data_IF_236474059288
#
_entry.id   IF_236474059288
#
_cell.length_a   1.000
_cell.length_b   1.000
_cell.length_c   1.000
_cell.angle_alpha   90.00
_cell.angle_beta   90.00
_cell.angle_gamma   90.00
#
_symmetry.space_group_name_H-M   'P 1'
#
loop_
_entity.id
_entity.type
_entity.pdbx_description
1 polymer ?
#
# COMPACT_ATOMS: atom_id res chain seq x y z
N UNK A 1 -22.89 14.80 -5.90
CA UNK A 1 -22.64 13.95 -5.31
C UNK A 1 -21.41 13.74 -5.59
N UNK A 2 -21.39 13.09 -6.48
CA UNK A 2 -20.32 11.90 -7.07
C UNK A 2 -18.87 12.80 -7.53
N UNK A 3 -18.66 14.16 -7.30
CA UNK A 3 -17.57 15.24 -8.00
C UNK A 3 -17.11 15.04 -6.08
N UNK A 4 -17.96 15.17 -5.11
CA UNK A 4 -17.29 15.86 -3.53
C UNK A 4 -16.94 14.17 -3.45
N UNK A 5 -17.25 12.97 -3.65
CA UNK A 5 -16.82 11.90 -3.25
C UNK A 5 -15.71 11.02 -4.00
N UNK A 6 -15.42 12.06 -5.43
CA UNK A 6 -14.14 11.58 -6.22
C UNK A 6 -12.96 12.70 -5.36
N UNK A 7 -13.30 13.72 -4.75
CA UNK A 7 -12.14 14.32 -4.56
C UNK A 7 -12.45 14.54 -2.85
N UNK A 8 -12.64 13.67 -2.51
CA UNK A 8 -12.43 13.27 -0.53
C UNK A 8 -11.87 11.78 -1.30
N UNK A 9 -11.81 10.90 -2.03
CA UNK A 9 -10.86 9.85 -1.79
C UNK A 9 -9.72 10.25 -2.67
N UNK A 10 -9.72 11.18 -3.67
CA UNK A 10 -8.34 11.69 -3.83
C UNK A 10 -7.41 12.48 -3.04
N UNK A 11 -7.95 12.84 -2.02
CA UNK A 11 -7.53 14.02 -1.35
C UNK A 11 -7.17 12.37 0.01
N UNK A 12 -7.89 11.57 0.67
CA UNK A 12 -7.46 9.99 1.02
C UNK A 12 -6.02 9.79 0.79
N UNK A 13 -6.02 9.65 -1.19
CA UNK A 13 -5.17 8.85 -1.67
C UNK A 13 -3.83 9.82 -1.46
N UNK A 14 -3.91 10.93 -1.65
CA UNK A 14 -2.39 12.06 -1.66
C UNK A 14 -2.16 11.96 -0.34
N UNK A 15 -2.82 11.84 1.18
CA UNK A 15 -2.17 11.87 2.52
C UNK A 15 -1.54 10.32 2.47
N UNK A 16 -2.29 9.79 2.58
CA UNK A 16 -1.81 8.40 2.29
C UNK A 16 -0.70 8.09 1.69
N UNK A 17 -0.06 8.51 0.85
CA UNK A 17 1.01 8.36 -0.46
C UNK A 17 2.03 8.84 0.55
N UNK A 18 1.63 10.52 0.93
CA UNK A 18 2.79 10.98 1.90
C UNK A 18 3.46 10.30 2.47
N UNK A 19 2.33 10.07 3.49
CA UNK A 19 2.33 9.31 4.72
C UNK A 19 3.21 7.49 4.84
N UNK A 20 2.95 7.12 3.48
CA UNK A 20 3.33 5.61 3.31
C UNK A 20 5.07 5.15 3.38
N UNK A 21 5.24 6.24 3.11
CA UNK A 21 7.30 6.22 3.59
C UNK A 21 7.97 6.77 4.70
N UNK A 22 6.72 7.37 5.58
CA UNK A 22 7.13 8.42 6.90
C UNK A 22 6.95 7.09 8.05
N UNK A 23 5.91 6.29 8.09
CA UNK A 23 5.93 5.29 9.20
C UNK A 23 5.26 4.33 8.98
N UNK A 24 5.52 2.84 9.64
CA UNK A 24 5.83 1.46 10.07
C UNK A 24 4.62 1.18 9.50
N UNK A 25 4.65 0.02 8.19
CA UNK A 25 3.92 -0.61 7.60
C UNK A 25 2.59 -0.81 7.99
N UNK A 26 2.33 -1.91 9.18
CA UNK A 26 1.11 -2.13 9.77
C UNK A 26 0.47 -1.29 10.62
N UNK A 27 1.69 -0.15 10.97
CA UNK A 27 0.52 1.38 11.35
C UNK A 27 -0.20 1.81 10.50
N UNK A 28 0.43 2.34 9.28
CA UNK A 28 -0.34 2.48 8.31
C UNK A 28 -1.16 1.49 7.87
N UNK A 29 -1.35 0.99 7.59
CA UNK A 29 -2.49 -0.34 7.39
C UNK A 29 -3.56 -0.08 8.25
N UNK A 30 -3.66 0.31 9.87
CA UNK A 30 -4.49 0.73 10.50
C UNK A 30 -5.17 1.85 10.37
N UNK A 31 -4.36 3.07 9.74
CA UNK A 31 -4.28 4.37 9.75
C UNK A 31 -5.87 4.21 8.62
N UNK A 32 -5.80 4.00 7.43
CA UNK A 32 -6.06 4.08 6.09
C UNK A 32 -7.20 3.01 5.53
N UNK A 33 -8.05 3.20 5.06
CA UNK A 33 -9.45 2.20 4.53
C UNK A 33 -9.07 1.57 3.81
N UNK A 34 -9.40 0.55 3.07
CA UNK A 34 -8.49 -0.78 2.36
C UNK A 34 -8.62 -0.14 0.85
N UNK A 35 -10.06 0.58 0.22
CA UNK A 35 -9.83 1.42 -0.96
C UNK A 35 -8.34 2.13 -1.17
N UNK A 36 -8.28 2.85 -0.14
CA UNK A 36 -7.03 3.77 -0.02
C UNK A 36 -6.03 2.82 -0.34
N UNK A 37 -5.45 1.85 0.91
CA UNK A 37 -4.83 0.34 0.52
C UNK A 37 -4.54 0.32 -0.30
N UNK A 38 -5.15 -0.17 -1.01
CA UNK A 38 -5.00 -0.97 -2.62
C UNK A 38 -4.57 0.21 -3.43
N UNK A 39 -4.91 1.37 -3.69
CA UNK A 39 -4.72 2.60 -4.46
C UNK A 39 -3.19 2.80 -4.46
N UNK A 40 -2.84 3.09 -3.10
CA UNK A 40 -1.62 3.39 -2.83
C UNK A 40 -0.16 2.18 -2.98
N UNK A 41 -0.75 1.04 -2.92
CA UNK A 41 -0.08 0.09 -2.74
C UNK A 41 0.40 -0.28 -4.52
N UNK A 42 -0.47 -0.12 -5.51
CA UNK A 42 -0.59 0.02 -6.73
C UNK A 42 0.39 0.81 -7.41
N UNK A 43 0.12 2.14 -6.88
CA UNK A 43 1.25 3.29 -7.38
C UNK A 43 2.18 3.16 -6.88
N UNK A 44 2.93 2.42 -5.08
CA UNK A 44 3.91 2.34 -4.92
C UNK A 44 4.88 1.43 -5.66
N UNK A 45 4.29 0.38 -6.16
CA UNK A 45 3.94 -1.19 -6.74
C UNK A 45 4.90 -0.74 -8.06
N UNK A 46 4.34 0.01 -8.93
CA UNK A 46 4.79 0.70 -9.81
C UNK A 46 5.38 0.95 -10.14
N UNK A 47 6.19 2.36 -9.03
CA UNK A 47 7.08 3.31 -8.87
C UNK A 47 8.36 2.28 -9.07
N UNK A 48 8.13 1.38 -7.73
CA UNK A 48 9.55 0.54 -7.47
C UNK A 48 9.56 -0.29 -8.63
N UNK A 49 8.83 -0.44 -9.14
CA UNK A 49 9.18 -2.09 -10.86
C UNK A 49 9.87 -1.16 -11.80
N UNK A 50 9.24 0.48 -11.98
CA UNK A 50 9.95 1.62 -13.07
C UNK A 50 11.00 1.44 -12.47
N UNK A 51 12.19 1.78 -11.52
CA UNK A 51 12.62 2.49 -11.12
C UNK A 51 13.58 0.81 -10.93
N UNK A 52 12.98 -0.35 -10.70
CA UNK A 52 13.88 -1.57 -10.76
C UNK A 52 14.43 -1.92 -12.12
N UNK A 53 13.55 -2.02 -13.12
CA UNK A 53 13.54 -1.78 -14.93
C UNK A 53 14.94 -1.15 -15.38
N UNK A 54 14.47 0.40 -14.87
CA UNK A 54 15.56 1.27 -15.62
C UNK A 54 16.82 1.63 -15.06
N UNK A 55 17.15 1.14 -13.56
CA UNK A 55 18.13 1.37 -12.84
C UNK A 55 18.89 0.20 -12.11
N UNK A 56 17.91 -1.13 -12.06
CA UNK A 56 18.40 -2.03 -11.07
C UNK A 56 18.49 -3.52 -11.60
N UNK A 57 17.78 -3.28 -12.69
CA UNK A 57 18.34 -5.02 -13.09
C UNK A 57 17.33 -6.39 -12.67
N UNK A 58 17.90 -7.08 -12.87
CA UNK A 58 17.16 -8.49 -12.64
C UNK A 58 17.20 -8.61 -10.96
N UNK A 59 18.43 -8.00 -10.16
CA UNK A 59 18.39 -8.29 -8.89
C UNK A 59 17.24 -7.37 -8.05
N UNK A 60 17.05 -6.10 -8.84
CA UNK A 60 16.50 -5.36 -8.02
C UNK A 60 14.96 -5.81 -8.21
N UNK A 61 14.79 -6.08 -9.55
CA UNK A 61 13.24 -7.03 -9.65
C UNK A 61 13.02 -7.67 -8.51
N UNK A 62 13.80 -8.71 -7.96
CA UNK A 62 13.96 -9.93 -6.90
C UNK A 62 13.42 -9.05 -5.98
N UNK A 63 14.41 -8.08 -5.24
CA UNK A 63 14.30 -7.39 -4.14
C UNK A 63 13.00 -6.77 -4.19
N UNK A 64 11.77 -5.97 -5.24
CA UNK A 64 11.46 -5.75 -5.19
C UNK A 64 9.77 -6.73 -5.08
N UNK A 65 10.32 -7.98 -5.62
CA UNK A 65 8.90 -9.13 -5.56
C UNK A 65 9.48 -9.90 -4.01
N UNK A 66 10.56 -9.60 -2.85
CA UNK A 66 10.57 -9.95 -2.27
C UNK A 66 9.96 -9.20 -0.82
N UNK A 67 9.79 -7.58 -0.87
CA UNK A 67 9.69 -6.87 -0.20
C UNK A 67 7.85 -7.47 -0.27
N UNK A 68 7.39 -7.14 -1.26
CA UNK A 68 5.75 -7.19 -1.94
C UNK A 68 5.50 -8.47 -1.28
N UNK A 69 5.88 -9.31 -1.12
CA UNK A 69 5.41 -10.73 -0.36
C UNK A 69 5.07 -10.68 0.99
N UNK A 70 6.38 -10.02 1.37
CA UNK A 70 6.49 -9.73 2.93
C UNK A 70 4.96 -8.31 3.16
N UNK A 71 4.96 -7.75 2.36
CA UNK A 71 3.98 -6.34 2.67
C UNK A 71 2.36 -7.69 2.48
N UNK A 72 2.35 -8.22 1.61
CA UNK A 72 1.06 -9.07 1.57
C UNK A 72 0.91 -9.89 2.87
N UNK A 73 1.89 -10.31 3.37
CA UNK A 73 1.63 -11.45 4.21
C UNK A 73 0.80 -10.29 5.74
N UNK A 74 2.02 -9.25 5.61
CA UNK A 74 1.24 -7.93 6.96
C UNK A 74 -0.08 -7.46 6.32
N UNK A 75 -0.61 -7.59 5.42
CA UNK A 75 -2.03 -7.15 5.24
C UNK A 75 -3.22 -8.61 5.20
N UNK A 76 -2.01 -9.42 5.44
CA UNK A 76 -3.27 -10.87 5.45
C UNK A 76 -3.40 -10.81 7.04
N UNK A 77 -2.85 -10.96 7.98
CA UNK A 77 -2.43 -10.97 9.33
C UNK A 77 -3.06 -10.04 9.77
N UNK A 78 -3.56 -8.44 9.25
CA UNK A 78 -3.82 -7.39 9.93
C UNK A 78 -5.64 -7.97 9.84
N UNK A 79 -5.95 -8.39 8.55
CA UNK A 79 -7.54 -8.88 8.05
C UNK A 79 -7.76 -10.28 8.93
N UNK A 80 -6.95 -11.14 9.09
CA UNK A 80 -7.35 -12.50 10.28
C UNK A 80 -7.53 -11.81 11.57
N UNK A 81 -6.52 -11.06 11.91
CA UNK A 81 -6.71 -10.66 13.43
C UNK A 81 -8.03 -9.88 13.87
N UNK A 82 -8.37 -8.97 12.80
CA UNK A 82 -9.63 -8.29 12.95
C UNK A 82 -10.86 -9.05 12.60
N UNK A 83 -10.46 -10.23 11.86
CA UNK A 83 -11.89 -11.47 12.17
C UNK A 83 -12.08 -12.15 13.43
N UNK A 84 -10.69 -12.59 14.05
CA UNK A 84 -10.81 -12.99 15.33
C UNK A 84 -11.66 -11.61 16.56
N UNK A 85 -11.64 -11.08 16.80
CA UNK A 85 -12.11 -10.07 17.38
C UNK A 85 -13.97 -9.66 17.42
N UNK A 86 -13.98 -10.45 16.31
CA UNK A 86 -15.74 -10.12 16.16
C UNK A 86 -16.75 -11.30 15.90
N UNK A 87 -16.10 -12.34 16.68
CA UNK A 87 -17.12 -13.40 16.82
C UNK A 87 -16.37 -13.52 18.52
#
# INVERSE_FOLDING_TARGET
METIMKKSLALSIDLACDEFFKIERRQWLRNWPGQTILTVNQITWVMAMEDAIENGGGPAIAAVLAQRVEELLDVVDTVLTQRQKST
#
